data_IF_110088615811
#
_entry.id   IF_110088615811
#
_cell.length_a   1.000
_cell.length_b   1.000
_cell.length_c   1.000
_cell.angle_alpha   90.00
_cell.angle_beta   90.00
_cell.angle_gamma   90.00
#
_symmetry.space_group_name_H-M   'P 1'
#
loop_
_entity.id
_entity.type
_entity.pdbx_description
1 polymer ?
#
# COMPACT_ATOMS: atom_id res chain seq x y z
N UNK A 1 38.05 -8.27 -24.36
CA UNK A 1 36.73 -8.00 -25.06
C UNK A 1 35.12 -9.14 -24.33
N UNK A 2 35.31 -9.05 -23.62
CA UNK A 2 34.26 -9.96 -22.42
C UNK A 2 33.42 -9.31 -21.77
N UNK A 3 33.36 -7.83 -21.67
CA UNK A 3 32.57 -6.79 -21.03
C UNK A 3 31.02 -6.36 -21.38
N UNK A 4 31.09 -6.34 -22.58
CA UNK A 4 29.71 -5.85 -23.59
C UNK A 4 28.75 -6.69 -23.58
N UNK A 5 29.05 -8.36 -23.67
CA UNK A 5 28.20 -9.04 -23.95
C UNK A 5 27.42 -9.77 -22.39
N UNK A 6 28.12 -9.16 -21.39
CA UNK A 6 27.40 -9.59 -19.87
C UNK A 6 26.25 -8.09 -19.22
N UNK A 7 26.33 -7.06 -19.83
CA UNK A 7 24.85 -5.88 -19.33
C UNK A 7 23.84 -6.61 -20.17
N UNK A 8 23.78 -7.08 -21.21
CA UNK A 8 22.51 -7.67 -21.94
C UNK A 8 21.95 -8.36 -21.17
N UNK A 9 22.76 -9.42 -20.61
CA UNK A 9 22.40 -10.93 -19.82
C UNK A 9 21.79 -10.34 -18.50
N UNK A 10 22.21 -9.26 -17.92
CA UNK A 10 21.79 -9.02 -16.49
C UNK A 10 21.06 -7.79 -16.40
N UNK A 11 19.96 -7.40 -17.86
CA UNK A 11 19.33 -6.43 -17.68
C UNK A 11 18.23 -7.14 -17.51
N UNK A 12 17.68 -7.77 -18.65
CA UNK A 12 16.91 -8.89 -18.74
C UNK A 12 16.19 -9.52 -17.29
N UNK A 13 17.45 -9.81 -16.95
CA UNK A 13 17.76 -10.82 -15.62
C UNK A 13 17.11 -10.17 -14.22
N UNK A 14 17.13 -8.48 -14.53
CA UNK A 14 16.56 -7.33 -14.03
C UNK A 14 14.50 -7.41 -13.88
N UNK A 15 14.55 -7.35 -15.47
CA UNK A 15 13.60 -6.50 -16.16
C UNK A 15 12.43 -7.86 -15.40
N UNK A 16 12.88 -9.03 -15.83
CA UNK A 16 12.20 -10.45 -15.55
C UNK A 16 11.41 -10.23 -13.96
N UNK A 17 12.55 -10.01 -12.76
CA UNK A 17 12.68 -9.67 -11.33
C UNK A 17 11.68 -8.81 -11.03
N UNK A 18 12.03 -7.69 -11.66
CA UNK A 18 10.74 -6.63 -11.77
C UNK A 18 9.34 -7.12 -11.99
N UNK A 19 9.05 -7.27 -13.07
CA UNK A 19 7.79 -8.18 -13.13
C UNK A 19 7.47 -9.00 -12.62
N UNK A 20 8.18 -10.05 -12.04
CA UNK A 20 8.01 -10.69 -10.89
C UNK A 20 7.47 -10.40 -9.48
N UNK A 21 8.38 -9.35 -9.09
CA UNK A 21 7.78 -8.29 -8.12
C UNK A 21 6.57 -8.00 -7.96
N UNK A 22 6.54 -7.15 -9.31
CA UNK A 22 4.69 -6.76 -9.38
C UNK A 22 3.76 -7.38 -9.80
N UNK A 23 4.24 -8.07 -10.17
CA UNK A 23 3.00 -9.59 -10.14
C UNK A 23 2.73 -9.60 -8.85
N UNK A 24 3.75 -10.32 -7.87
CA UNK A 24 3.71 -10.53 -6.53
C UNK A 24 2.96 -9.48 -5.88
N UNK A 25 3.09 -8.26 -5.81
CA UNK A 25 2.21 -6.84 -5.76
C UNK A 25 1.15 -7.05 -6.01
N UNK A 26 0.56 -7.17 -7.17
CA UNK A 26 -0.84 -7.16 -7.54
C UNK A 26 -1.65 -8.43 -6.70
N UNK A 27 -0.66 -9.58 -6.84
CA UNK A 27 -1.17 -10.57 -6.09
C UNK A 27 -1.84 -11.02 -4.94
N UNK A 28 -1.10 -10.08 -3.68
CA UNK A 28 -1.35 -9.85 -2.41
C UNK A 28 -1.84 -8.76 -2.21
N UNK A 29 -2.57 -7.96 -3.51
CA UNK A 29 -3.45 -7.32 -3.25
C UNK A 29 -4.73 -7.49 -3.53
N UNK A 30 -4.80 -8.60 -4.57
CA UNK A 30 -5.97 -9.17 -4.77
C UNK A 30 -6.56 -10.43 -4.32
N UNK A 31 -5.38 -11.33 -3.32
CA UNK A 31 -6.11 -11.95 -2.62
C UNK A 31 -6.21 -11.76 -1.16
N UNK A 32 -5.90 -10.28 -0.78
CA UNK A 32 -6.60 -9.35 0.52
C UNK A 32 -7.57 -8.74 -0.14
N UNK A 33 -8.11 -8.28 -1.17
CA UNK A 33 -9.76 -8.28 -1.76
C UNK A 33 -10.45 -9.52 -1.49
N UNK A 34 -10.00 -10.35 -1.91
CA UNK A 34 -10.38 -11.18 -2.03
C UNK A 34 -10.91 -12.00 -0.37
N UNK A 35 -9.92 -11.77 0.15
CA UNK A 35 -10.22 -12.57 1.42
C UNK A 35 -11.02 -11.79 2.26
N UNK A 36 -10.75 -10.18 2.18
CA UNK A 36 -11.96 -9.16 2.45
C UNK A 36 -13.45 -9.66 2.08
N UNK A 37 -13.60 -9.82 0.58
CA UNK A 37 -14.45 -9.81 0.61
C UNK A 37 -15.55 -11.65 1.31
N UNK A 38 -14.39 -12.24 1.21
CA UNK A 38 -15.29 -13.42 2.03
C UNK A 38 -15.08 -13.57 3.37
N UNK A 39 -14.57 -12.37 4.07
CA UNK A 39 -14.58 -12.71 5.66
C UNK A 39 -15.82 -11.28 6.39
N UNK A 40 -15.84 -10.77 5.61
CA UNK A 40 -16.70 -9.42 5.63
C UNK A 40 -15.95 -8.41 6.59
N UNK A 41 -14.74 -8.49 6.61
CA UNK A 41 -13.98 -7.12 7.64
C UNK A 41 -14.02 -6.15 7.43
N UNK A 42 -14.46 -5.33 8.23
CA UNK A 42 -14.30 -3.55 8.17
C UNK A 42 -12.69 -3.37 7.78
N UNK A 43 -12.12 -3.87 6.85
CA UNK A 43 -10.73 -3.48 6.92
C UNK A 43 -10.34 -3.07 5.73
N UNK A 44 -9.90 -2.51 4.79
CA UNK A 44 -9.58 -1.45 3.43
C UNK A 44 -8.61 -2.93 2.96
N UNK A 45 -9.01 -3.55 2.35
CA UNK A 45 -8.10 -4.56 0.98
C UNK A 45 -6.60 -4.35 1.18
N UNK A 46 -6.54 -3.34 0.41
CA UNK A 46 -4.96 -2.63 0.65
C UNK A 46 -4.51 -3.07 2.33
N UNK A 47 -4.99 -2.93 2.95
CA UNK A 47 -3.49 -3.07 4.56
C UNK A 47 -3.89 -4.88 4.56
N UNK A 48 -4.88 -5.64 4.21
CA UNK A 48 -4.94 -7.23 4.03
C UNK A 48 -4.08 -7.74 3.00
N UNK A 49 -3.78 -7.03 2.23
CA UNK A 49 -2.83 -7.02 1.13
C UNK A 49 -1.18 -7.13 1.73
N UNK A 50 -1.13 -6.00 2.65
CA UNK A 50 0.12 -5.62 2.68
C UNK A 50 0.40 -7.18 3.93
N UNK A 51 -0.51 -7.12 4.98
CA UNK A 51 -0.65 -8.60 5.93
C UNK A 51 -0.20 -9.65 5.29
N UNK A 52 -0.46 -9.70 4.22
CA UNK A 52 -0.54 -11.03 3.37
C UNK A 52 1.24 -11.01 2.66
N UNK A 53 1.54 -9.96 2.12
CA UNK A 53 2.98 -9.57 1.86
C UNK A 53 3.79 -9.84 3.00
N UNK A 54 3.89 -9.07 4.17
CA UNK A 54 4.37 -9.27 5.09
C UNK A 54 4.51 -11.20 5.16
N UNK A 55 3.64 -11.88 5.38
CA UNK A 55 3.84 -13.08 5.92
C UNK A 55 4.02 -13.69 4.52
N UNK A 56 3.96 -13.56 3.50
CA UNK A 56 4.84 -13.94 2.09
C UNK A 56 6.68 -13.54 2.24
N UNK A 57 6.80 -12.35 2.60
CA UNK A 57 8.24 -12.51 2.69
C UNK A 57 8.95 -13.13 4.01
N UNK A 58 8.28 -13.46 4.87
CA UNK A 58 8.75 -13.38 6.13
C UNK A 58 8.73 -15.25 5.55
N UNK A 59 7.68 -16.16 5.27
CA UNK A 59 8.26 -17.09 4.86
C UNK A 59 9.14 -17.65 3.68
N UNK A 60 9.58 -16.08 2.49
CA UNK A 60 10.28 -16.41 1.62
C UNK A 60 11.06 -15.13 1.46
N UNK A 61 11.97 -15.24 1.96
CA UNK A 61 13.17 -13.93 1.93
C UNK A 61 13.82 -14.05 1.15
N UNK A 62 13.66 -15.03 -0.40
CA UNK A 62 13.32 -14.81 -2.16
C UNK A 62 13.12 -14.15 -2.98
N UNK A 63 11.86 -13.41 -2.25
CA UNK A 63 10.76 -12.60 -2.65
C UNK A 63 11.04 -10.96 -2.35
N UNK A 64 11.89 -10.98 -1.55
CA UNK A 64 12.57 -9.42 -1.04
C UNK A 64 12.70 -8.38 -1.87
N UNK A 65 14.45 -9.25 -2.78
CA UNK A 65 15.14 -8.60 -3.86
C UNK A 65 13.76 -8.11 -4.95
N UNK A 66 12.90 -9.38 -5.55
CA UNK A 66 12.44 -8.64 -6.86
C UNK A 66 11.28 -7.73 -6.65
N UNK A 67 10.74 -8.20 -5.21
CA UNK A 67 9.73 -6.67 -4.71
C UNK A 67 10.04 -5.47 -4.72
N UNK A 68 11.48 -5.45 -3.68
CA UNK A 68 11.95 -4.40 -3.39
C UNK A 68 12.13 -3.42 -5.09
N UNK A 69 12.58 -4.16 -5.93
CA UNK A 69 13.34 -3.35 -7.33
C UNK A 69 11.81 -3.41 -8.22
N UNK A 70 10.92 -3.68 -7.51
CA UNK A 70 9.40 -3.12 -8.42
C UNK A 70 8.52 -2.30 -7.20
N UNK A 71 8.73 -2.35 -6.33
CA UNK A 71 8.24 -1.31 -5.29
C UNK A 71 8.77 0.30 -5.31
N UNK A 72 9.97 -0.01 -5.53
CA UNK A 72 10.88 1.03 -5.77
C UNK A 72 10.71 2.72 -6.70
N UNK A 73 10.15 1.86 -7.76
CA UNK A 73 9.86 3.32 -8.90
C UNK A 73 8.35 3.44 -8.66
N UNK A 74 7.70 2.51 -8.10
CA UNK A 74 6.31 2.63 -7.55
C UNK A 74 5.89 4.01 -6.45
N UNK A 75 6.96 3.41 -5.14
CA UNK A 75 7.12 4.41 -4.53
C UNK A 75 7.46 6.04 -4.82
N UNK A 76 8.48 5.72 -5.51
CA UNK A 76 9.30 7.08 -6.15
C UNK A 76 8.56 7.80 -7.28
N UNK A 77 7.63 7.33 -7.62
CA UNK A 77 6.45 7.93 -8.56
C UNK A 77 4.90 7.95 -7.94
N UNK A 78 4.94 7.68 -6.65
CA UNK A 78 3.39 7.75 -6.37
C UNK A 78 2.34 9.02 -6.27
N UNK A 79 2.93 10.03 -6.75
CA UNK A 79 1.94 10.76 -7.34
C UNK A 79 1.35 10.62 -8.59
N UNK A 80 1.88 9.52 -9.69
CA UNK A 80 1.24 9.36 -10.88
C UNK A 80 -0.04 7.93 -10.32
N UNK A 81 0.41 7.37 -9.15
CA UNK A 81 -1.07 6.43 -8.64
C UNK A 81 -2.29 7.37 -7.80
N UNK A 82 -1.76 8.67 -7.38
CA UNK A 82 -2.62 9.58 -7.01
C UNK A 82 -3.72 10.13 -7.97
N UNK A 83 -3.12 10.51 -9.07
CA UNK A 83 -3.35 11.20 -10.39
C UNK A 83 -5.17 9.80 -10.80
N UNK A 84 -5.34 9.24 -10.83
CA UNK A 84 -6.70 8.40 -10.89
C UNK A 84 -7.51 8.63 -9.87
N UNK A 85 -6.75 8.43 -8.59
CA UNK A 85 -8.02 8.35 -7.44
C UNK A 85 -8.57 9.90 -7.03
N UNK A 86 -7.53 10.76 -7.96
CA UNK A 86 -8.23 12.04 -7.58
C UNK A 86 -8.94 12.69 -8.64
N UNK A 87 -8.99 12.14 -10.38
CA UNK A 87 -9.85 12.09 -11.24
C UNK A 87 -11.21 11.85 -11.04
N UNK A 88 -11.00 10.96 -10.85
CA UNK A 88 -12.36 10.15 -9.97
C UNK A 88 -13.35 11.33 -8.43
N UNK A 89 -12.44 11.77 -8.31
CA UNK A 89 -13.36 13.00 -7.02
C UNK A 89 -13.83 14.22 -7.92
N UNK A 90 -12.45 14.46 -9.07
CA UNK A 90 -13.24 15.72 -10.01
C UNK A 90 -14.20 15.33 -10.55
N UNK A 91 -14.59 14.09 -10.73
CA UNK A 91 -15.99 13.74 -11.56
C UNK A 91 -17.70 13.99 -10.61
N UNK A 92 -16.99 14.33 -9.40
CA UNK A 92 -18.29 14.40 -8.07
C UNK A 92 -18.23 16.40 -7.99
N UNK A 93 -17.26 16.47 -9.12
CA UNK A 93 -17.06 18.20 -8.31
C UNK A 93 -17.91 19.17 -8.02
N UNK A 94 -19.10 18.85 -8.76
CA UNK A 94 -20.37 19.37 -8.54
C UNK A 94 -21.04 19.91 -7.24
N UNK A 95 -20.87 18.23 -6.30
CA UNK A 95 -21.41 17.98 -4.95
C UNK A 95 -20.32 18.67 -4.02
N UNK A 96 -18.93 18.39 -4.56
CA UNK A 96 -17.99 19.18 -3.71
C UNK A 96 -18.27 20.79 -3.49
N UNK A 97 -18.76 21.68 -4.88
CA UNK A 97 -18.62 22.53 -4.58
C UNK A 97 -19.71 23.18 -3.64
N UNK A 98 -20.94 22.43 -3.58
CA UNK A 98 -22.23 22.90 -2.64
C UNK A 98 -21.51 22.39 -1.34
N UNK A 99 -20.68 21.40 -0.75
CA UNK A 99 -20.56 21.23 0.01
C UNK A 99 -19.13 21.13 0.93
N UNK A 100 -18.43 21.57 0.29
CA UNK A 100 -16.76 22.18 0.68
C UNK A 100 -16.52 22.04 1.87
N UNK A 101 -17.38 22.99 2.28
CA UNK A 101 -16.69 23.57 3.76
C UNK A 101 -17.03 22.06 4.76
N UNK A 102 -17.94 21.41 4.88
CA UNK A 102 -18.31 19.72 6.03
C UNK A 102 -17.59 19.10 5.11
N UNK A 103 -17.09 18.67 4.49
CA UNK A 103 -16.63 17.86 3.57
C UNK A 103 -14.94 18.03 4.08
N UNK A 104 -14.00 19.21 4.25
CA UNK A 104 -13.29 19.65 5.02
C UNK A 104 -13.05 19.50 6.23
N UNK A 105 -13.90 20.14 7.03
CA UNK A 105 -14.02 20.09 8.40
C UNK A 105 -14.18 18.18 8.92
N UNK A 106 -14.97 17.47 7.96
CA UNK A 106 -14.77 16.15 8.52
C UNK A 106 -13.79 15.53 8.34
N UNK A 107 -13.14 15.63 7.06
CA UNK A 107 -11.37 15.36 6.69
C UNK A 107 -10.43 15.52 7.95
N UNK A 108 -10.62 17.15 8.28
CA UNK A 108 -9.91 16.97 8.57
C UNK A 108 -9.55 16.73 10.52
N UNK A 109 -10.85 16.89 11.02
CA UNK A 109 -12.00 16.61 12.23
C UNK A 109 -11.71 15.12 12.48
N UNK A 110 -12.09 14.26 11.23
CA UNK A 110 -11.93 12.95 11.57
C UNK A 110 -10.74 12.36 11.29
N UNK A 111 -9.70 12.83 10.48
CA UNK A 111 -8.56 12.33 10.72
C UNK A 111 -7.73 12.35 11.90
N UNK A 112 -8.17 14.07 12.62
CA UNK A 112 -7.63 14.40 13.64
C UNK A 112 -7.57 13.79 14.80
N UNK A 113 -9.41 13.12 14.90
CA UNK A 113 -9.86 12.51 16.46
C UNK A 113 -9.31 11.03 15.71
N UNK A 114 -9.54 10.52 14.61
CA UNK A 114 -8.94 8.70 14.42
C UNK A 114 -7.85 8.70 14.86
N UNK A 115 -6.40 9.99 14.58
CA UNK A 115 -4.94 9.82 15.30
C UNK A 115 -4.83 9.75 16.68
N UNK A 116 -6.24 10.74 16.77
CA UNK A 116 -5.76 10.76 18.85
C UNK A 116 -6.29 9.65 19.38
N UNK A 117 -7.83 8.71 18.56
CA UNK A 117 -7.75 7.61 19.54
C UNK A 117 -6.87 6.74 19.20
N UNK A 118 -6.36 6.53 18.14
CA UNK A 118 -5.38 5.39 17.75
C UNK A 118 -4.40 5.69 18.83
N UNK A 119 -3.80 7.13 19.00
CA UNK A 119 -2.68 7.40 19.55
C UNK A 119 -2.86 6.79 21.52
N UNK A 120 -4.59 7.21 22.04
CA UNK A 120 -4.30 7.17 23.44
C UNK A 120 -4.59 5.06 23.33
N UNK A 121 -5.20 4.83 22.19
CA UNK A 121 -5.62 3.23 22.23
C UNK A 121 -4.08 2.34 22.44
N UNK A 122 -3.06 2.85 22.10
CA UNK A 122 -1.37 2.48 21.84
C UNK A 122 -1.01 2.81 23.16
N UNK A 123 -1.42 3.92 23.69
CA UNK A 123 -0.30 4.20 24.90
C UNK A 123 -1.33 3.31 26.01
N UNK A 124 -2.57 3.46 25.93
CA UNK A 124 -3.33 2.38 26.85
C UNK A 124 -2.52 1.00 27.14
N UNK A 125 -2.54 0.28 25.65
CA UNK A 125 -1.81 -0.89 25.48
C UNK A 125 -0.72 -0.98 26.33
N UNK A 126 0.36 -0.24 26.03
CA UNK A 126 1.49 0.13 26.19
C UNK A 126 1.34 -0.27 27.58
N UNK A 127 1.09 1.02 28.18
CA UNK A 127 0.77 1.54 29.68
C UNK A 127 0.39 -0.07 30.54
N UNK A 128 -0.66 -1.37 29.86
CA UNK A 128 -0.89 -2.48 30.58
C UNK A 128 0.51 -3.32 30.53
N UNK A 129 1.30 -3.31 30.01
CA UNK A 129 2.43 -4.36 29.93
C UNK A 129 3.46 -3.66 30.35
N UNK A 130 3.20 -2.12 31.39
CA UNK A 130 4.37 -1.70 32.14
C UNK A 130 4.04 -1.85 33.48
N UNK A 131 2.74 -2.68 33.92
CA UNK A 131 2.25 -2.85 35.51
C UNK A 131 1.55 -4.57 35.15
N UNK A 132 2.19 -5.03 34.17
CA UNK A 132 2.47 -6.53 34.53
C UNK A 132 3.64 -7.13 34.44
#
# INVERSE_FOLDING_TARGET
>A
MSQAGQSGRYAASSVVRAVLGFAVLVACLFAGTALVRWTGLPVPPSVMGMAILIVALACFARLEAPVGLAATPLLKHMMLCFIPAVAGVMEQFAVLKTGWLPFVAASVLGGALTLVVTALTFQALMKRKEVA
#
